data_IF_483188724933
#
_entry.id   IF_483188724933
#
_cell.length_a   1.000
_cell.length_b   1.000
_cell.length_c   1.000
_cell.angle_alpha   90.00
_cell.angle_beta   90.00
_cell.angle_gamma   90.00
#
_symmetry.space_group_name_H-M   'P 1'
#
loop_
_entity.id
_entity.type
_entity.pdbx_description
1 polymer ?
#
# COMPACT_ATOMS: atom_id res chain seq x y z
N UNK A 1 44.35 46.10 -13.51
CA UNK A 1 43.87 44.57 -13.08
C UNK A 1 42.44 44.58 -12.93
N UNK A 2 41.40 44.24 -13.87
CA UNK A 2 40.17 43.97 -14.18
C UNK A 2 40.01 42.38 -14.29
N UNK A 3 38.91 42.50 -13.81
CA UNK A 3 38.74 40.83 -13.98
C UNK A 3 37.98 41.01 -14.96
N UNK A 4 38.02 39.45 -15.72
CA UNK A 4 38.12 39.13 -17.19
C UNK A 4 36.39 38.85 -17.22
N UNK A 5 35.50 38.89 -18.19
CA UNK A 5 34.64 38.64 -18.81
C UNK A 5 34.50 37.46 -19.09
N UNK A 6 33.31 36.35 -18.23
CA UNK A 6 32.80 35.08 -19.17
C UNK A 6 31.70 35.55 -20.45
N UNK A 7 31.80 34.87 -21.32
CA UNK A 7 31.35 35.22 -22.60
C UNK A 7 30.08 34.20 -22.89
N UNK A 8 28.79 34.35 -23.34
CA UNK A 8 27.82 33.96 -24.27
C UNK A 8 26.84 33.18 -23.90
N UNK A 9 25.64 33.49 -23.47
CA UNK A 9 24.09 33.21 -23.91
C UNK A 9 24.36 32.84 -25.36
N UNK A 10 23.43 31.78 -25.64
CA UNK A 10 22.60 31.62 -26.83
C UNK A 10 21.43 30.43 -26.58
N UNK A 11 20.39 30.88 -26.27
CA UNK A 11 19.19 30.60 -26.50
C UNK A 11 18.91 28.66 -26.61
N UNK A 12 17.61 28.37 -25.55
CA UNK A 12 17.07 27.70 -25.79
C UNK A 12 15.86 27.85 -24.59
N UNK A 13 15.51 29.08 -24.67
CA UNK A 13 14.13 29.26 -23.67
C UNK A 13 13.01 28.57 -23.94
N UNK A 14 12.77 26.97 -23.39
CA UNK A 14 11.53 26.47 -23.60
C UNK A 14 10.79 27.28 -21.99
N UNK A 15 10.09 27.85 -22.12
CA UNK A 15 9.08 28.04 -21.21
C UNK A 15 8.18 27.62 -20.85
N UNK A 16 7.97 27.47 -19.44
CA UNK A 16 7.35 26.74 -18.83
C UNK A 16 5.93 26.81 -18.78
N UNK A 17 5.30 27.68 -19.78
CA UNK A 17 3.91 27.53 -20.36
C UNK A 17 3.14 26.56 -21.25
N UNK A 18 4.38 25.63 -22.23
CA UNK A 18 4.20 24.85 -23.53
C UNK A 18 3.63 23.07 -22.71
N UNK A 19 4.02 22.84 -21.44
CA UNK A 19 3.56 21.81 -20.95
C UNK A 19 2.98 21.22 -20.73
N UNK A 20 1.65 22.16 -21.00
CA UNK A 20 0.24 22.67 -20.37
C UNK A 20 -0.70 22.11 -21.72
N UNK A 21 -0.38 22.18 -22.86
CA UNK A 21 -0.70 22.26 -24.16
C UNK A 21 -1.01 20.54 -24.91
N UNK A 22 -0.87 19.69 -24.14
CA UNK A 22 -0.33 18.51 -24.99
C UNK A 22 -1.51 17.24 -24.13
N UNK A 23 -1.82 17.97 -23.15
CA UNK A 23 -2.98 16.93 -22.70
C UNK A 23 -4.56 17.47 -23.10
N UNK A 24 -5.17 18.02 -23.99
CA UNK A 24 -6.17 17.94 -24.80
C UNK A 24 -6.17 18.02 -26.35
N UNK A 25 -6.65 16.58 -26.60
CA UNK A 25 -6.63 16.67 -27.98
C UNK A 25 -6.97 15.23 -28.64
N UNK A 26 -7.45 14.53 -29.09
CA UNK A 26 -7.68 13.27 -29.71
C UNK A 26 -9.12 12.23 -29.49
N UNK A 27 -10.14 12.77 -30.09
CA UNK A 27 -11.21 11.69 -30.61
C UNK A 27 -11.04 11.84 -32.15
N UNK A 28 -10.92 10.56 -32.33
CA UNK A 28 -10.75 10.37 -33.79
C UNK A 28 -11.79 8.73 -33.80
N UNK A 29 -12.70 8.57 -34.68
CA UNK A 29 -13.42 7.47 -34.94
C UNK A 29 -13.52 6.62 -36.31
N UNK A 30 -13.65 5.40 -36.39
CA UNK A 30 -13.59 4.72 -37.35
C UNK A 30 -12.88 3.15 -37.52
N UNK A 31 -13.32 2.10 -38.06
CA UNK A 31 -14.18 1.04 -38.32
C UNK A 31 -13.90 -0.03 -38.26
N UNK A 32 -15.19 -1.02 -37.56
CA UNK A 32 -15.60 -2.04 -37.90
C UNK A 32 -14.59 -3.24 -38.61
N UNK A 33 -14.97 -4.16 -37.98
CA UNK A 33 -14.97 -5.85 -38.85
C UNK A 33 -14.05 -7.01 -38.48
N UNK A 34 -14.95 -8.07 -37.56
CA UNK A 34 -14.54 -9.26 -37.42
C UNK A 34 -13.66 -9.55 -36.16
N UNK A 35 -14.05 -10.05 -35.30
CA UNK A 35 -13.76 -10.73 -34.00
C UNK A 35 -14.51 -11.00 -32.88
N UNK A 36 -16.35 -11.10 -32.97
CA UNK A 36 -16.81 -10.52 -32.51
C UNK A 36 -17.23 -12.04 -30.79
N UNK A 37 -16.41 -13.50 -30.93
CA UNK A 37 -17.01 -14.22 -29.96
C UNK A 37 -15.87 -14.57 -29.20
N UNK A 38 -14.42 -13.79 -29.46
CA UNK A 38 -13.75 -14.21 -28.10
C UNK A 38 -13.88 -12.66 -27.35
N UNK A 39 -14.55 -11.32 -28.19
CA UNK A 39 -14.34 -9.89 -27.26
C UNK A 39 -15.26 -10.13 -26.12
N UNK A 40 -16.10 -11.03 -25.34
CA UNK A 40 -16.86 -10.83 -24.71
C UNK A 40 -16.46 -10.93 -23.13
N UNK A 41 -15.42 -11.48 -23.14
CA UNK A 41 -14.49 -11.53 -21.74
C UNK A 41 -13.13 -10.97 -22.00
N UNK A 42 -13.29 -10.16 -22.95
CA UNK A 42 -12.41 -9.35 -23.08
C UNK A 42 -12.29 -7.59 -23.06
N UNK A 43 -13.58 -7.42 -22.80
CA UNK A 43 -14.61 -5.77 -23.44
C UNK A 43 -15.61 -5.57 -22.14
N UNK A 44 -14.86 -6.13 -20.85
CA UNK A 44 -15.17 -5.34 -20.13
C UNK A 44 -14.54 -4.83 -18.99
N UNK A 45 -13.32 -3.93 -19.93
CA UNK A 45 -12.55 -3.06 -19.13
C UNK A 45 -13.77 -2.19 -18.32
N UNK A 46 -13.97 -2.33 -17.02
CA UNK A 46 -14.85 -1.00 -16.60
C UNK A 46 -14.02 0.20 -16.44
N UNK A 47 -14.50 0.64 -17.23
CA UNK A 47 -13.55 2.20 -17.00
C UNK A 47 -14.32 2.69 -15.12
N UNK A 48 -12.29 3.07 -14.97
CA UNK A 48 -12.94 3.32 -13.55
C UNK A 48 -13.35 4.59 -12.99
N UNK A 49 -14.78 4.66 -12.66
CA UNK A 49 -15.68 5.60 -12.05
C UNK A 49 -15.21 6.78 -12.17
N UNK A 50 -14.81 7.70 -12.66
CA UNK A 50 -13.83 9.13 -12.90
C UNK A 50 -15.24 9.98 -12.07
N UNK A 51 -16.17 9.64 -11.65
CA UNK A 51 -17.03 10.41 -10.69
C UNK A 51 -16.69 10.46 -9.00
N UNK A 52 -15.91 8.99 -9.00
CA UNK A 52 -15.77 9.04 -7.60
C UNK A 52 -14.06 9.79 -7.29
N UNK A 53 -13.50 10.22 -8.19
CA UNK A 53 -12.28 11.52 -8.57
C UNK A 53 -13.17 12.55 -7.49
N UNK A 54 -14.27 13.29 -7.57
CA UNK A 54 -15.07 14.60 -6.78
C UNK A 54 -15.60 14.12 -6.36
N UNK A 55 -15.73 12.63 -5.81
CA UNK A 55 -16.28 12.41 -4.04
C UNK A 55 -15.52 12.78 -2.89
N UNK A 56 -15.46 12.92 -1.91
CA UNK A 56 -15.11 13.21 -0.44
C UNK A 56 -15.51 12.47 0.70
N UNK A 57 -15.53 11.02 0.41
CA UNK A 57 -16.40 10.58 1.43
C UNK A 57 -15.59 10.30 2.52
N UNK A 58 -16.11 10.51 3.96
CA UNK A 58 -15.42 10.80 5.24
C UNK A 58 -15.96 9.50 6.03
N UNK A 59 -15.34 9.45 7.25
CA UNK A 59 -15.46 8.70 8.26
C UNK A 59 -16.81 9.34 9.14
N UNK A 60 -17.94 8.72 9.61
CA UNK A 60 -18.38 9.38 10.61
C UNK A 60 -18.45 8.88 12.11
N UNK A 61 -19.24 8.99 12.98
CA UNK A 61 -19.05 8.55 14.33
C UNK A 61 -20.07 6.91 13.94
N UNK A 62 -20.70 6.80 12.91
CA UNK A 62 -20.94 5.42 13.06
C UNK A 62 -20.08 4.23 12.18
N UNK A 63 -18.77 4.93 11.90
CA UNK A 63 -18.09 3.88 11.74
C UNK A 63 -16.89 4.04 12.69
N UNK A 64 -16.85 4.78 13.78
CA UNK A 64 -16.17 4.95 15.01
C UNK A 64 -16.96 3.98 15.84
N UNK A 65 -18.22 4.06 16.15
CA UNK A 65 -19.36 2.71 17.19
C UNK A 65 -18.76 1.41 16.26
N UNK A 66 -19.17 1.21 14.86
CA UNK A 66 -18.74 -0.06 14.18
C UNK A 66 -17.82 -0.67 14.56
N UNK A 67 -16.10 0.46 14.74
CA UNK A 67 -15.41 -0.12 15.20
C UNK A 67 -14.74 -0.31 16.15
N UNK A 68 -15.28 0.77 17.10
CA UNK A 68 -15.21 0.71 18.71
C UNK A 68 -16.15 -0.69 19.42
N UNK A 69 -17.44 -1.08 18.85
CA UNK A 69 -17.94 -2.36 19.61
C UNK A 69 -17.43 -3.45 19.09
N UNK A 70 -16.92 -3.63 17.86
CA UNK A 70 -16.49 -4.80 17.57
C UNK A 70 -14.82 -5.08 18.46
N UNK A 71 -14.15 -3.52 18.70
CA UNK A 71 -12.75 -4.04 19.45
C UNK A 71 -13.43 -4.27 20.75
N UNK A 72 -14.48 -3.63 21.76
CA UNK A 72 -15.15 -4.17 22.78
C UNK A 72 -15.35 -5.53 23.13
N UNK A 73 -16.18 -6.16 21.99
CA UNK A 73 -16.92 -7.33 21.47
C UNK A 73 -15.83 -8.30 22.41
N UNK A 74 -14.72 -7.97 21.27
CA UNK A 74 -13.10 -9.06 21.24
C UNK A 74 -12.70 -8.70 22.22
N UNK A 75 -12.48 -7.77 23.22
CA UNK A 75 -12.27 -7.89 24.26
C UNK A 75 -12.91 -7.99 25.67
N UNK A 76 -13.87 -7.82 25.62
CA UNK A 76 -14.68 -9.06 26.16
C UNK A 76 -14.71 -10.87 25.91
N UNK A 77 -14.59 -11.03 25.09
CA UNK A 77 -14.38 -12.40 24.47
C UNK A 77 -12.99 -13.08 24.98
N UNK A 78 -11.86 -11.85 25.43
CA UNK A 78 -10.90 -12.61 25.84
C UNK A 78 -10.41 -12.14 27.06
N UNK A 79 -11.18 -11.50 28.18
CA UNK A 79 -11.62 -11.30 29.46
C UNK A 79 -10.27 -10.33 29.81
N UNK A 80 -10.54 -9.20 28.57
CA UNK A 80 -9.35 -7.74 29.22
C UNK A 80 -10.16 -6.74 29.13
N UNK A 81 -9.14 -6.20 30.29
CA UNK A 81 -10.51 -4.93 30.96
C UNK A 81 -9.93 -3.66 30.56
N UNK A 82 -8.78 -3.56 29.82
CA UNK A 82 -8.68 -2.61 28.82
C UNK A 82 -7.42 -2.79 27.53
N UNK A 83 -7.46 -2.23 26.26
CA UNK A 83 -6.49 -2.21 25.28
C UNK A 83 -5.12 -1.61 25.36
N UNK A 84 -4.02 -1.77 24.98
CA UNK A 84 -2.92 -0.34 25.37
C UNK A 84 -2.60 -0.90 23.95
N UNK A 85 -2.50 0.00 22.92
CA UNK A 85 -2.37 0.10 21.29
C UNK A 85 -0.72 1.26 21.33
N UNK A 86 0.06 0.89 20.85
CA UNK A 86 1.50 1.27 20.02
C UNK A 86 1.40 1.02 19.07
N UNK A 87 0.61 0.56 17.80
CA UNK A 87 1.25 0.15 16.87
C UNK A 87 0.13 1.47 15.97
N UNK A 88 0.59 2.18 15.18
CA UNK A 88 0.49 3.50 14.90
C UNK A 88 -0.54 3.61 14.20
N UNK A 89 -0.58 2.14 13.16
CA UNK A 89 -1.88 2.39 12.21
C UNK A 89 -3.01 2.02 12.99
N UNK A 90 -3.17 0.44 13.56
CA UNK A 90 -4.52 0.43 14.99
C UNK A 90 -4.76 1.49 15.57
N UNK A 91 -3.78 2.14 16.05
CA UNK A 91 -3.62 3.15 16.61
C UNK A 91 -4.87 4.25 16.10
N UNK A 92 -4.28 4.55 14.54
CA UNK A 92 -5.14 5.28 13.76
C UNK A 92 -6.27 4.81 13.52
N UNK A 93 -6.26 3.63 13.23
CA UNK A 93 -7.70 2.87 12.95
C UNK A 93 -9.08 3.12 13.78
N UNK A 94 -8.17 3.74 15.29
CA UNK A 94 -9.51 3.64 16.57
C UNK A 94 -9.95 4.80 16.53
N UNK A 95 -9.08 5.72 16.35
CA UNK A 95 -9.15 7.30 16.98
C UNK A 95 -8.83 7.73 15.68
N UNK A 96 -8.38 8.03 14.76
CA UNK A 96 -7.99 8.65 13.19
C UNK A 96 -7.21 10.00 13.51
N UNK A 97 -6.18 9.61 14.49
CA UNK A 97 -5.31 10.46 15.13
C UNK A 97 -3.89 9.52 14.83
N UNK A 98 -2.83 10.18 14.01
CA UNK A 98 -1.44 9.72 13.65
C UNK A 98 -0.37 9.93 14.64
N UNK A 99 0.47 8.87 14.89
CA UNK A 99 1.83 8.71 16.44
C UNK A 99 1.05 9.02 17.73
N UNK A 100 0.17 8.10 18.36
CA UNK A 100 -0.79 8.00 19.04
C UNK A 100 -0.56 6.58 19.76
N UNK A 101 0.03 6.54 20.97
CA UNK A 101 -0.46 5.35 21.53
C UNK A 101 -1.99 5.38 22.06
N UNK A 102 -2.56 4.52 21.94
CA UNK A 102 -4.16 4.56 23.04
C UNK A 102 -3.88 3.23 24.04
N UNK A 103 -4.52 4.05 24.91
CA UNK A 103 -5.31 3.11 26.13
C UNK A 103 -7.21 3.19 25.90
N UNK A 104 -7.58 2.28 25.66
CA UNK A 104 -8.73 1.55 25.51
C UNK A 104 -9.39 1.11 26.46
N UNK A 105 -9.95 1.56 27.17
CA UNK A 105 -10.85 0.71 28.28
C UNK A 105 -12.13 -0.20 27.85
N UNK A 106 -12.43 -0.97 28.36
CA UNK A 106 -13.73 -2.03 28.06
C UNK A 106 -15.14 -1.40 28.26
N UNK A 107 -14.93 -0.23 29.05
CA UNK A 107 -15.83 0.86 29.27
C UNK A 107 -15.13 2.15 29.25
N UNK A 108 -16.71 3.05 28.92
CA UNK A 108 -15.76 4.86 28.49
C UNK A 108 -14.61 4.91 27.31
N UNK A 109 -14.35 6.60 27.59
CA UNK A 109 -13.94 6.86 26.49
C UNK A 109 -12.16 6.43 26.56
N UNK A 110 -11.51 6.46 25.66
CA UNK A 110 -9.73 6.13 25.60
C UNK A 110 -9.27 7.58 26.06
N UNK A 111 -7.90 7.16 26.32
CA UNK A 111 -7.15 8.28 26.02
C UNK A 111 -6.07 8.49 24.95
N UNK A 112 -6.03 8.82 24.20
CA UNK A 112 -4.50 9.00 23.14
C UNK A 112 -3.64 9.79 23.88
N UNK A 113 -2.41 8.90 23.88
CA UNK A 113 -0.92 9.90 24.09
C UNK A 113 -0.11 10.26 22.67
N UNK A 114 0.33 11.20 22.71
CA UNK A 114 1.18 12.19 21.34
C UNK A 114 2.44 12.40 22.26
N UNK A 115 3.94 11.37 21.93
CA UNK A 115 5.32 12.16 22.78
C UNK A 115 5.65 12.65 21.47
N UNK A 116 4.90 13.64 20.90
CA UNK A 116 5.54 15.06 20.16
C UNK A 116 5.39 15.86 21.10
N UNK A 117 7.05 16.21 20.82
CA UNK A 117 6.86 17.53 22.12
C UNK A 117 6.60 18.84 21.93
N UNK A 118 5.71 18.85 21.25
CA UNK A 118 4.62 20.46 21.05
C UNK A 118 3.41 19.95 21.23
N UNK A 119 3.14 20.28 21.89
CA UNK A 119 1.13 19.63 22.28
C UNK A 119 0.44 21.01 22.11
N UNK A 120 0.90 22.33 21.78
CA UNK A 120 0.60 23.47 20.99
C UNK A 120 0.00 23.28 19.77
N UNK A 121 1.21 22.42 19.24
CA UNK A 121 0.43 22.36 17.21
C UNK A 121 -0.09 20.77 17.35
N UNK A 122 -0.55 20.30 18.00
CA UNK A 122 -1.49 19.22 17.73
C UNK A 122 -2.42 19.87 17.80
N UNK A 123 -2.60 20.27 18.75
CA UNK A 123 -3.88 21.23 19.78
C UNK A 123 -4.63 22.29 18.41
N UNK A 124 -3.42 22.87 17.99
CA UNK A 124 -4.14 23.54 17.03
C UNK A 124 -4.49 23.08 15.81
N UNK A 125 -4.16 21.68 15.16
CA UNK A 125 -4.53 21.17 13.88
C UNK A 125 -5.82 20.46 14.55
N UNK A 126 -5.73 19.63 15.62
CA UNK A 126 -6.89 19.19 15.94
C UNK A 126 -8.39 20.48 16.16
N UNK A 127 -8.20 21.72 16.70
CA UNK A 127 -9.04 22.81 16.85
C UNK A 127 -9.38 23.29 15.72
N UNK A 128 -8.72 23.27 14.33
CA UNK A 128 -9.41 23.67 13.06
C UNK A 128 -10.09 22.67 12.49
N UNK A 129 -9.54 21.57 12.57
CA UNK A 129 -10.52 20.13 12.62
C UNK A 129 -11.48 20.25 12.69
N UNK A 130 -12.09 20.92 14.05
CA UNK A 130 -13.66 20.63 14.69
C UNK A 130 -14.20 22.55 14.13
N UNK A 131 -13.14 22.78 14.23
CA UNK A 131 -13.94 24.20 13.66
C UNK A 131 -14.58 23.99 12.11
N UNK A 132 -13.57 23.36 11.08
CA UNK A 132 -13.85 22.76 9.87
C UNK A 132 -15.43 21.64 10.19
N UNK A 133 -15.58 21.03 11.15
CA UNK A 133 -16.49 20.17 11.31
C UNK A 133 -16.18 18.72 11.36
N UNK A 134 -15.04 18.62 11.60
CA UNK A 134 -14.33 17.24 11.57
C UNK A 134 -14.30 16.60 12.94
N UNK A 135 -15.16 15.82 13.07
CA UNK A 135 -15.54 15.04 14.60
C UNK A 135 -14.18 14.26 15.26
N UNK A 136 -13.66 14.75 16.63
CA UNK A 136 -12.50 14.18 16.96
C UNK A 136 -13.17 13.15 17.72
N UNK A 137 -12.60 11.66 17.19
CA UNK A 137 -13.26 10.51 17.89
C UNK A 137 -12.82 10.52 19.48
N UNK A 138 -11.22 11.02 19.32
CA UNK A 138 -11.14 11.01 21.32
C UNK A 138 -10.78 12.11 21.28
N UNK A 139 -11.28 12.39 22.71
CA UNK A 139 -11.50 13.92 23.50
C UNK A 139 -10.35 13.75 24.78
N UNK A 140 -9.82 13.03 25.31
CA UNK A 140 -8.93 12.90 26.47
C UNK A 140 -7.55 12.56 25.57
N UNK A 141 -6.85 13.38 24.83
CA UNK A 141 -5.83 13.55 24.21
C UNK A 141 -4.69 14.50 25.16
N UNK A 142 -3.45 13.40 25.55
CA UNK A 142 -2.29 14.14 26.33
C UNK A 142 -1.27 13.95 25.34
N UNK A 143 -1.22 15.51 24.70
CA UNK A 143 0.58 15.99 23.98
C UNK A 143 1.29 15.91 24.78
N UNK A 144 2.32 15.65 24.13
CA UNK A 144 3.71 15.40 24.96
C UNK A 144 4.05 14.50 26.24
N UNK A 145 3.18 13.41 25.82
CA UNK A 145 2.68 12.04 26.47
C UNK A 145 3.08 11.07 26.02
N UNK A 146 2.93 10.04 27.02
CA UNK A 146 3.06 8.73 26.16
C UNK A 146 4.50 7.90 26.84
N UNK A 147 5.41 8.32 27.63
CA UNK A 147 5.89 7.79 28.23
C UNK A 147 6.10 6.62 29.33
N UNK A 148 6.74 5.55 29.74
CA UNK A 148 5.90 4.76 30.53
C UNK A 148 5.43 5.10 31.96
N UNK A 149 6.25 6.51 32.56
CA UNK A 149 5.43 7.12 33.38
C UNK A 149 3.86 7.86 33.44
N UNK A 150 3.90 8.48 32.22
CA UNK A 150 2.59 8.90 32.05
C UNK A 150 1.65 7.34 31.67
N UNK A 151 1.56 6.47 30.99
CA UNK A 151 0.54 5.30 30.99
C UNK A 151 0.87 4.47 32.08
N UNK A 152 1.61 4.24 32.95
CA UNK A 152 1.58 4.04 34.55
C UNK A 152 0.76 4.85 35.21
N UNK A 153 1.10 5.96 35.27
CA UNK A 153 -0.21 7.09 36.03
C UNK A 153 -1.77 6.70 35.09
N UNK A 154 -1.70 6.85 33.94
CA UNK A 154 -3.60 6.51 33.05
C UNK A 154 -3.88 5.55 33.75
N UNK A 155 -2.83 4.39 33.95
CA UNK A 155 -3.44 2.99 33.99
C UNK A 155 -3.92 3.11 35.90
N UNK A 156 -3.33 4.16 36.51
CA UNK A 156 -4.01 4.05 37.90
C UNK A 156 -4.79 4.99 37.80
N UNK A 157 -5.25 6.30 37.16
CA UNK A 157 -5.96 6.92 37.32
C UNK A 157 -7.25 6.40 36.41
N UNK A 158 -7.30 5.33 36.03
CA UNK A 158 -8.31 4.25 35.58
C UNK A 158 -8.92 2.92 36.24
N UNK A 159 -8.14 3.12 37.18
CA UNK A 159 -8.42 2.06 38.69
C UNK A 159 -8.04 0.60 37.83
N UNK A 160 -7.10 0.41 37.24
CA UNK A 160 -6.62 -0.87 36.15
C UNK A 160 -5.20 -1.49 36.49
N UNK A 161 -4.70 -1.15 38.08
CA UNK A 161 -3.28 -1.32 38.01
C UNK A 161 -3.33 -2.67 38.53
N UNK A 162 -4.20 -3.44 38.29
CA UNK A 162 -4.69 -5.31 38.67
C UNK A 162 -5.23 -5.37 37.39
N UNK A 163 -5.50 -4.90 36.42
CA UNK A 163 -6.27 -5.17 35.24
C UNK A 163 -5.15 -6.43 34.43
N UNK A 164 -6.48 -7.12 33.37
CA UNK A 164 -5.91 -7.48 32.37
C UNK A 164 -5.67 -6.58 31.18
N UNK A 165 -4.74 -6.23 30.81
CA UNK A 165 -4.58 -5.14 29.34
C UNK A 165 -4.40 -5.99 28.58
N UNK A 166 -5.25 -6.08 27.06
CA UNK A 166 -5.23 -6.49 25.53
C UNK A 166 -3.79 -5.52 25.70
N UNK A 167 -2.76 -6.44 24.41
CA UNK A 167 -1.60 -5.24 23.99
C UNK A 167 -1.45 -5.60 22.32
N UNK A 168 -1.35 -4.35 21.76
CA UNK A 168 -0.03 -4.46 19.95
C UNK A 168 0.92 -3.59 20.76
N UNK A 169 1.97 -4.06 20.43
CA UNK A 169 3.24 -3.70 20.33
C UNK A 169 4.04 -3.48 21.58
N UNK A 170 3.69 -3.70 22.26
CA UNK A 170 4.14 -3.74 23.89
C UNK A 170 5.28 -4.82 24.51
N UNK A 171 4.88 -5.59 24.28
CA UNK A 171 5.90 -7.09 24.92
C UNK A 171 6.39 -7.32 23.54
N UNK A 172 5.19 -7.64 22.67
CA UNK A 172 5.31 -7.92 20.70
C UNK A 172 5.05 -6.91 19.93
N UNK A 173 5.71 -6.82 18.93
CA UNK A 173 5.24 -5.84 17.61
C UNK A 173 4.30 -6.66 16.75
N UNK A 174 3.50 -5.77 16.09
CA UNK A 174 3.06 -6.18 14.58
C UNK A 174 3.43 -7.27 13.45
N UNK A 175 3.25 -8.01 12.76
CA UNK A 175 3.58 -9.15 12.16
C UNK A 175 4.60 -8.85 11.13
N UNK A 176 4.55 -7.92 10.41
CA UNK A 176 5.56 -7.47 9.14
C UNK A 176 6.74 -7.25 9.97
N UNK A 177 6.80 -6.05 10.90
CA UNK A 177 8.21 -5.79 11.90
C UNK A 177 8.91 -7.28 12.14
N UNK A 178 8.19 -8.22 12.53
CA UNK A 178 8.37 -9.23 13.00
C UNK A 178 9.43 -10.13 11.99
N UNK A 179 8.60 -9.96 10.58
CA UNK A 179 9.12 -10.85 9.29
C UNK A 179 10.55 -9.81 9.25
N UNK A 180 10.88 -8.29 8.89
CA UNK A 180 11.48 -7.76 8.75
C UNK A 180 12.67 -7.74 9.43
N UNK A 181 12.54 -8.02 10.57
CA UNK A 181 13.95 -8.24 11.68
C UNK A 181 13.79 -6.82 12.25
N UNK A 182 12.76 -5.83 12.26
CA UNK A 182 12.58 -4.52 13.21
C UNK A 182 12.03 -4.89 14.54
N UNK A 183 12.81 -6.03 15.16
CA UNK A 183 12.65 -6.00 16.36
C UNK A 183 12.86 -5.14 17.30
N UNK A 184 11.50 -4.22 17.77
CA UNK A 184 12.64 -3.32 19.13
C UNK A 184 11.01 -3.98 19.83
N UNK A 185 10.81 -4.57 20.98
CA UNK A 185 9.95 -4.16 22.23
C UNK A 185 10.32 -5.26 23.06
N UNK A 186 10.12 -4.60 24.61
CA UNK A 186 10.26 -5.15 25.61
C UNK A 186 10.51 -3.99 26.82
N UNK A 187 11.16 -2.84 26.09
CA UNK A 187 10.82 -2.21 27.47
C UNK A 187 9.98 -1.15 28.15
N UNK A 188 8.54 -1.38 27.08
CA UNK A 188 7.31 -0.43 28.12
C UNK A 188 6.59 -1.76 29.04
N UNK A 189 6.60 -2.84 28.56
CA UNK A 189 5.62 -3.86 29.28
C UNK A 189 7.08 -3.52 30.68
N UNK A 190 8.09 -4.16 30.57
CA UNK A 190 9.00 -4.54 31.65
C UNK A 190 8.80 -2.99 32.68
N UNK A 191 9.48 -1.78 31.96
CA UNK A 191 8.70 -1.00 32.93
C UNK A 191 7.73 -0.49 33.71
N UNK A 192 6.15 -0.94 33.03
CA UNK A 192 5.07 -1.08 33.78
C UNK A 192 4.86 -1.90 34.05
N UNK A 193 5.27 -3.05 34.37
CA UNK A 193 5.30 -4.07 35.47
C UNK A 193 6.09 -3.43 36.61
N UNK A 194 7.10 -2.79 36.43
CA UNK A 194 7.47 -2.29 37.71
C UNK A 194 6.78 -1.51 38.95
N UNK A 195 6.32 -0.59 37.76
CA UNK A 195 5.15 0.41 38.24
C UNK A 195 3.95 -0.05 39.09
N UNK A 196 3.51 -1.25 38.15
CA UNK A 196 2.13 -2.12 38.45
C UNK A 196 2.48 -3.34 38.49
N UNK A 197 2.44 -3.76 39.74
CA UNK A 197 3.42 -5.59 39.56
C UNK A 197 2.55 -6.36 39.54
N UNK A 198 0.75 -5.97 39.38
CA UNK A 198 0.29 -7.10 38.97
C UNK A 198 -0.90 -7.13 37.43
N UNK A 199 -0.21 -6.31 37.04
CA UNK A 199 -0.66 -6.22 35.29
C UNK A 199 -0.88 -7.35 34.54
N UNK A 200 -1.40 -8.06 34.27
CA UNK A 200 -1.22 -9.18 32.87
C UNK A 200 -1.41 -8.60 31.64
N UNK A 201 -0.36 -8.59 30.82
CA UNK A 201 -0.42 -8.49 29.46
C UNK A 201 -0.80 -9.32 28.36
N UNK A 202 -2.33 -9.00 27.91
CA UNK A 202 -2.43 -10.70 26.78
C UNK A 202 -2.21 -9.62 25.28
N UNK A 203 -1.56 -10.81 24.35
CA UNK A 203 -1.23 -9.74 23.04
C UNK A 203 -2.32 -10.84 22.05
N UNK A 204 -3.02 -9.31 21.66
CA UNK A 204 -4.00 -9.53 21.19
C UNK A 204 -4.34 -9.35 19.53
N UNK A 205 -3.05 -9.11 18.98
CA UNK A 205 -3.08 -8.67 17.66
C UNK A 205 -3.86 -9.26 16.52
N UNK A 206 -3.94 -10.84 16.78
CA UNK A 206 -4.48 -11.84 15.51
C UNK A 206 -5.95 -11.82 15.78
N UNK A 207 -6.74 -11.68 16.76
CA UNK A 207 -7.97 -11.22 16.54
C UNK A 207 -8.31 -10.10 16.39
N UNK A 208 -8.15 -8.83 16.91
CA UNK A 208 -7.52 -7.45 15.97
C UNK A 208 -8.25 -7.42 14.65
N UNK A 209 -6.72 -8.24 14.15
CA UNK A 209 -6.85 -8.18 12.79
C UNK A 209 -7.74 -8.45 11.70
N UNK A 210 -7.68 -9.77 12.12
CA UNK A 210 -9.38 -9.77 11.60
C UNK A 210 -10.29 -9.09 11.84
N UNK A 211 -10.97 -8.29 12.80
CA UNK A 211 -11.46 -7.36 12.63
C UNK A 211 -11.22 -6.23 12.11
N UNK A 212 -10.05 -5.61 11.47
CA UNK A 212 -9.74 -4.68 10.96
C UNK A 212 -9.87 -4.91 9.54
N UNK A 213 -9.62 -5.91 8.85
CA UNK A 213 -9.43 -6.85 7.60
C UNK A 213 -10.56 -6.06 6.87
N UNK A 214 -11.75 -6.42 7.48
CA UNK A 214 -13.23 -6.11 7.18
C UNK A 214 -14.00 -4.90 6.92
N UNK A 215 -14.26 -4.24 5.81
CA UNK A 215 -14.59 -3.05 5.72
C UNK A 215 -15.97 -3.22 5.46
N UNK A 216 -16.79 -1.38 6.35
CA UNK A 216 -17.51 -1.17 6.50
C UNK A 216 -17.87 0.21 5.31
N UNK A 217 -19.31 0.06 4.70
CA UNK A 217 -18.89 0.70 3.50
C UNK A 217 -19.09 2.49 3.37
N UNK A 218 -18.52 3.02 4.51
CA UNK A 218 -17.72 4.14 4.25
C UNK A 218 -16.65 4.44 4.12
N UNK A 219 -15.61 3.28 4.60
CA UNK A 219 -14.33 3.29 4.27
C UNK A 219 -14.33 1.95 2.62
N UNK A 220 -15.63 1.68 2.50
CA UNK A 220 -15.32 1.04 1.53
C UNK A 220 -15.35 2.56 -0.10
N UNK A 221 -16.20 3.27 0.14
CA UNK A 221 -15.86 4.55 -0.36
C UNK A 221 -14.91 5.24 -0.35
N UNK A 222 -14.21 5.24 0.65
CA UNK A 222 -13.30 5.99 0.65
C UNK A 222 -12.22 4.94 -0.01
N UNK A 223 -12.05 3.27 -0.08
CA UNK A 223 -11.02 2.65 -1.16
C UNK A 223 -11.12 2.87 -2.63
N UNK A 224 -12.67 3.00 -2.80
CA UNK A 224 -12.65 3.30 -4.08
C UNK A 224 -12.37 4.27 -4.84
N UNK A 225 -12.63 5.06 -3.84
CA UNK A 225 -11.85 6.84 -4.23
C UNK A 225 -10.38 6.82 -4.65
N UNK A 226 -9.49 6.47 -3.86
CA UNK A 226 -8.32 5.98 -3.46
C UNK A 226 -7.58 5.02 -5.05
N UNK A 227 -8.81 3.87 -5.23
CA UNK A 227 -8.55 2.54 -6.27
C UNK A 227 -8.31 4.35 -7.83
N UNK A 228 -9.71 4.83 -7.77
CA UNK A 228 -9.86 5.78 -8.90
C UNK A 228 -9.21 6.89 -9.17
N UNK A 229 -8.26 7.10 -8.08
CA UNK A 229 -7.56 7.99 -7.97
C UNK A 229 -5.81 7.32 -8.52
N UNK A 230 -5.86 6.36 -8.18
CA UNK A 230 -4.60 5.60 -8.72
C UNK A 230 -4.68 4.67 -10.27
N UNK A 231 -5.55 4.56 -10.39
CA UNK A 231 -6.18 4.74 -12.32
C UNK A 231 -5.83 5.69 -12.71
N UNK A 232 -6.47 7.14 -12.57
CA UNK A 232 -5.82 7.99 -12.59
C UNK A 232 -4.33 8.17 -12.90
N UNK A 233 -3.59 8.07 -12.09
CA UNK A 233 -2.06 7.98 -11.94
C UNK A 233 -1.51 6.88 -12.82
N UNK A 234 -2.41 5.68 -13.20
CA UNK A 234 -1.52 4.81 -13.97
C UNK A 234 -1.77 5.24 -15.58
N UNK A 235 -2.67 6.09 -16.03
CA UNK A 235 -2.98 6.88 -17.32
C UNK A 235 -2.04 7.62 -17.30
N UNK A 236 -1.56 8.61 -16.59
CA UNK A 236 -0.91 9.62 -16.71
C UNK A 236 0.79 8.88 -16.47
N UNK A 237 0.87 8.19 -15.98
CA UNK A 237 2.03 7.58 -15.80
C UNK A 237 2.46 6.79 -17.56
N UNK A 238 1.61 6.04 -17.93
CA UNK A 238 1.67 5.08 -18.93
C UNK A 238 1.91 6.92 -19.89
N UNK A 239 0.94 7.79 -20.22
CA UNK A 239 0.77 8.60 -21.12
C UNK A 239 2.55 9.68 -21.18
N UNK A 240 2.84 9.41 -20.11
CA UNK A 240 4.52 10.60 -19.92
C UNK A 240 5.58 9.28 -20.09
N UNK A 241 5.43 7.91 -20.49
CA UNK A 241 6.24 6.93 -21.06
C UNK A 241 6.51 7.34 -22.49
N UNK A 242 7.02 8.25 -22.55
CA UNK A 242 7.91 8.79 -23.95
C UNK A 242 9.41 8.68 -24.03
N UNK A 243 10.11 8.31 -25.38
CA UNK A 243 11.65 8.54 -25.36
C UNK A 243 11.72 10.15 -25.23
N UNK A 244 13.13 9.84 -24.29
CA UNK A 244 13.37 11.42 -23.92
C UNK A 244 12.94 11.97 -22.78
N UNK A 245 11.97 11.34 -22.47
CA UNK A 245 11.15 11.79 -20.69
C UNK A 245 12.12 11.22 -20.19
N UNK A 246 12.21 11.41 -19.26
CA UNK A 246 13.17 10.70 -17.69
C UNK A 246 12.03 10.25 -16.77
N UNK A 247 12.66 9.31 -15.87
CA UNK A 247 11.53 8.63 -14.80
C UNK A 247 11.10 10.05 -13.72
N UNK A 248 11.95 11.08 -13.69
CA UNK A 248 11.69 11.67 -12.87
C UNK A 248 10.24 12.80 -13.39
N UNK A 249 10.08 12.40 -15.24
CA UNK A 249 8.84 13.80 -15.91
C UNK A 249 7.91 12.24 -15.44
N UNK A 250 8.07 11.04 -15.91
CA UNK A 250 6.72 10.20 -14.91
C UNK A 250 6.40 10.25 -13.90
N UNK A 251 6.95 10.44 -12.96
CA UNK A 251 7.10 10.79 -11.44
C UNK A 251 5.95 12.06 -11.50
N UNK A 252 6.68 13.01 -11.69
CA UNK A 252 5.84 13.92 -12.02
C UNK A 252 4.47 14.15 -11.92
N UNK A 253 4.20 13.49 -13.60
CA UNK A 253 2.77 12.73 -14.13
C UNK A 253 1.92 12.56 -12.82
N UNK A 254 2.29 10.99 -12.69
CA UNK A 254 1.87 10.77 -11.97
C UNK A 254 1.00 10.82 -10.54
N UNK A 255 2.46 11.67 -9.93
CA UNK A 255 1.54 12.72 -8.45
C UNK A 255 1.11 13.80 -8.60
N UNK A 256 1.01 14.48 -10.09
CA UNK A 256 0.80 15.72 -10.14
C UNK A 256 -0.95 15.76 -9.85
N UNK A 257 -1.53 15.01 -11.21
CA UNK A 257 -3.20 15.39 -11.31
C UNK A 257 -4.01 14.30 -10.04
N UNK A 258 -3.64 13.38 -9.70
CA UNK A 258 -4.16 12.53 -8.65
C UNK A 258 -4.36 13.46 -6.73
N UNK A 259 -3.25 14.25 -7.18
CA UNK A 259 -3.64 15.05 -5.83
C UNK A 259 -4.49 16.12 -5.69
N UNK A 260 -4.61 16.84 -6.61
CA UNK A 260 -5.67 17.63 -6.57
C UNK A 260 -7.27 17.02 -6.03
N UNK A 261 -7.22 15.73 -6.16
CA UNK A 261 -8.89 15.25 -5.60
C UNK A 261 -8.43 15.01 -4.21
N UNK A 262 -7.72 15.31 -3.34
CA UNK A 262 -7.50 15.19 -2.02
C UNK A 262 -6.98 14.05 -1.70
N UNK A 263 -6.24 13.16 -2.49
CA UNK A 263 -5.53 11.87 -2.14
C UNK A 263 -4.24 11.91 -1.87
N UNK A 264 -3.47 11.37 -0.89
CA UNK A 264 -1.88 11.26 -0.50
C UNK A 264 -1.37 10.39 -1.59
N UNK A 265 -0.74 10.37 -2.43
CA UNK A 265 0.24 9.31 -2.39
C UNK A 265 1.89 8.91 -1.88
N UNK A 266 1.18 8.08 -1.00
CA UNK A 266 2.02 7.81 0.30
C UNK A 266 3.27 6.48 0.32
N UNK A 267 3.11 6.26 -1.24
CA UNK A 267 4.17 5.48 -1.72
C UNK A 267 4.14 5.64 -3.26
N UNK A 268 5.11 5.90 -3.53
CA UNK A 268 5.62 5.73 -5.48
C UNK A 268 7.13 5.45 -5.62
N UNK A 269 7.73 4.43 -6.18
CA UNK A 269 8.86 3.84 -7.03
C UNK A 269 8.70 3.52 -8.19
N UNK A 270 9.65 4.49 -9.22
CA UNK A 270 9.77 3.77 -10.31
C UNK A 270 11.30 3.63 -11.05
N UNK A 271 11.38 2.38 -11.64
CA UNK A 271 12.31 1.97 -12.32
C UNK A 271 12.18 1.56 -14.02
N UNK A 272 13.11 1.38 -14.46
CA UNK A 272 12.95 1.17 -16.28
C UNK A 272 14.66 1.20 -16.56
N UNK A 273 14.41 0.51 -18.14
CA UNK A 273 15.31 0.60 -18.91
C UNK A 273 15.14 -0.56 -19.99
N UNK A 274 15.63 -1.50 -20.55
CA UNK A 274 16.31 -2.42 -21.34
C UNK A 274 15.30 -3.54 -20.70
N UNK A 275 15.64 -3.95 -19.30
CA UNK A 275 15.35 -5.09 -19.13
C UNK A 275 14.05 -4.69 -17.85
N UNK A 276 13.73 -3.59 -17.66
CA UNK A 276 12.76 -3.40 -16.66
C UNK A 276 13.63 -3.23 -15.07
N UNK A 277 12.78 -3.85 -14.13
CA UNK A 277 13.15 -4.25 -12.74
C UNK A 277 13.37 -2.73 -12.00
N UNK A 278 13.63 -2.71 -10.79
CA UNK A 278 13.42 -1.39 -9.72
C UNK A 278 14.04 -0.27 -10.07
N UNK A 279 13.49 0.55 -8.89
CA UNK A 279 14.17 1.59 -9.11
C UNK A 279 16.14 1.89 -9.19
N UNK A 280 16.38 2.54 -9.87
CA UNK A 280 17.85 2.83 -9.49
C UNK A 280 17.73 4.52 -8.98
N UNK A 281 18.63 3.74 -8.12
CA UNK A 281 18.44 4.96 -7.18
C UNK A 281 18.90 6.41 -6.98
N UNK A 282 18.30 7.08 -8.20
CA UNK A 282 18.87 8.41 -8.78
C UNK A 282 18.32 9.02 -7.85
N UNK A 283 17.30 9.62 -7.15
CA UNK A 283 16.99 9.98 -5.76
C UNK A 283 17.38 10.20 -4.64
N UNK A 284 17.96 8.90 -4.51
CA UNK A 284 18.72 8.56 -3.00
C UNK A 284 19.85 8.97 -3.22
N UNK A 285 20.78 8.83 -4.14
CA UNK A 285 22.20 9.29 -4.69
C UNK A 285 22.33 10.51 -5.08
N UNK A 286 21.26 11.49 -5.52
CA UNK A 286 21.54 12.98 -6.27
C UNK A 286 22.08 12.45 -7.35
N UNK A 287 21.62 11.99 -8.45
CA UNK A 287 22.27 11.21 -9.53
C UNK A 287 21.20 11.50 -10.55
N UNK A 288 21.24 12.23 -11.92
CA UNK A 288 20.52 12.66 -12.83
C UNK A 288 19.40 11.49 -13.21
N UNK A 289 18.49 11.52 -13.11
CA UNK A 289 17.79 10.65 -13.55
C UNK A 289 17.22 9.78 -14.80
N UNK A 290 17.32 8.70 -15.09
CA UNK A 290 17.20 7.72 -16.10
C UNK A 290 16.55 8.79 -17.42
N UNK A 291 16.73 8.43 -18.03
CA UNK A 291 15.87 8.91 -20.07
C UNK A 291 15.64 7.78 -20.20
N UNK A 292 14.07 7.96 -21.14
CA UNK A 292 13.24 6.35 -21.59
C UNK A 292 14.31 6.66 -22.69
N UNK A 293 14.18 5.41 -23.34
CA UNK A 293 14.18 4.72 -24.64
C UNK A 293 13.72 3.97 -25.10
N UNK A 294 13.37 3.96 -26.45
CA UNK A 294 12.69 2.87 -27.66
C UNK A 294 12.58 1.62 -26.91
N UNK A 295 12.12 0.53 -26.55
CA UNK A 295 12.23 -0.82 -25.77
C UNK A 295 12.82 -0.70 -24.50
N UNK A 296 12.81 0.51 -24.13
CA UNK A 296 12.86 0.08 -22.06
C UNK A 296 11.25 -0.39 -21.75
N UNK A 297 11.52 -1.29 -20.97
CA UNK A 297 10.26 -1.33 -19.72
C UNK A 297 10.26 -0.38 -18.94
N UNK A 298 9.16 0.30 -18.49
CA UNK A 298 8.66 1.18 -17.59
C UNK A 298 8.72 0.39 -16.01
N UNK A 299 8.37 0.44 -15.18
CA UNK A 299 7.66 -0.42 -13.96
C UNK A 299 7.37 1.02 -12.52
N UNK A 300 6.37 1.03 -12.64
CA UNK A 300 5.91 1.74 -11.07
C UNK A 300 4.99 0.94 -10.09
N UNK A 301 4.60 1.42 -8.62
CA UNK A 301 4.34 0.91 -7.85
C UNK A 301 3.86 2.27 -7.15
N UNK A 302 2.32 2.13 -6.83
CA UNK A 302 2.01 3.04 -6.04
C UNK A 302 1.01 2.90 -5.33
N UNK A 303 1.21 3.73 -3.92
CA UNK A 303 -0.36 3.55 -2.89
C UNK A 303 -0.50 4.59 -2.91
N UNK A 304 -1.57 5.01 -3.14
CA UNK A 304 -3.15 5.89 -2.78
C UNK A 304 -3.54 5.78 -1.78
N UNK A 305 -3.86 6.83 -0.89
CA UNK A 305 -4.78 7.23 0.47
C UNK A 305 -5.62 7.91 0.28
N UNK A 306 -6.49 7.58 0.72
CA UNK A 306 -8.00 8.19 0.75
C UNK A 306 -8.39 8.35 2.30
N UNK A 307 -8.60 9.27 3.27
CA UNK A 307 -9.14 8.86 4.38
C UNK A 307 -8.45 7.71 5.41
N UNK A 308 -7.71 7.64 5.32
CA UNK A 308 -6.91 6.35 5.82
C UNK A 308 -6.80 4.99 5.05
N UNK A 309 -7.23 4.82 3.99
CA UNK A 309 -7.62 3.87 3.22
C UNK A 309 -6.83 3.95 1.96
N UNK A 310 -5.89 2.78 1.47
CA UNK A 310 -4.90 2.68 0.94
C UNK A 310 -5.26 1.89 -0.44
N UNK A 311 -5.34 2.45 -1.74
CA UNK A 311 -5.26 1.35 -2.79
C UNK A 311 -3.75 0.92 -3.38
N UNK A 312 -3.52 -0.12 -4.09
CA UNK A 312 -2.05 -0.10 -4.61
C UNK A 312 -2.22 -0.54 -5.97
N UNK A 313 -1.56 0.03 -6.74
CA UNK A 313 -1.12 -0.58 -7.62
C UNK A 313 0.02 -0.64 -8.23
N UNK A 314 0.40 -2.25 -9.21
CA UNK A 314 1.78 -1.88 -10.14
C UNK A 314 1.58 -2.09 -11.64
N UNK A 315 1.95 -0.93 -12.09
CA UNK A 315 1.93 -0.60 -13.56
C UNK A 315 3.43 -1.04 -14.64
N UNK A 316 3.29 -1.71 -15.74
CA UNK A 316 4.43 -1.87 -16.39
C UNK A 316 4.40 -1.40 -17.90
N UNK A 317 4.96 -0.48 -18.36
CA UNK A 317 4.84 0.50 -20.13
C UNK A 317 5.81 -0.34 -20.64
N UNK A 318 5.72 -0.78 -22.10
CA UNK A 318 6.84 -0.98 -22.57
C UNK A 318 6.84 -0.13 -23.80
N UNK A 319 7.49 0.81 -24.35
CA UNK A 319 8.15 1.68 -25.03
C UNK A 319 7.93 1.25 -26.38
N UNK A 320 7.14 1.05 -27.18
CA UNK A 320 7.44 -0.15 -28.20
C UNK A 320 7.28 -1.25 -28.03
N UNK A 321 7.43 -2.00 -28.71
CA UNK A 321 6.85 -4.03 -28.97
C UNK A 321 7.43 -4.51 -28.03
N UNK A 322 6.83 -5.72 -26.94
CA UNK A 322 7.31 -6.65 -26.19
C UNK A 322 8.19 -7.23 -26.86
N UNK A 323 9.44 -7.33 -26.33
CA UNK A 323 10.41 -8.61 -26.81
C UNK A 323 10.02 -9.76 -26.26
N UNK A 324 9.99 -11.44 -27.25
CA UNK A 324 9.73 -12.06 -26.84
C UNK A 324 9.85 -12.90 -24.99
N UNK A 325 11.24 -12.25 -24.67
CA UNK A 325 11.11 -12.65 -23.27
C UNK A 325 9.84 -11.42 -22.29
N UNK A 326 9.88 -10.56 -22.22
CA UNK A 326 8.96 -9.43 -21.73
C UNK A 326 7.21 -10.15 -22.15
N UNK A 327 7.01 -10.29 -23.53
CA UNK A 327 6.05 -10.97 -23.34
C UNK A 327 5.81 -12.59 -22.71
N UNK A 328 6.94 -13.36 -22.78
CA UNK A 328 6.54 -14.37 -22.12
C UNK A 328 6.49 -14.39 -20.47
N UNK A 329 6.86 -12.83 -19.72
CA UNK A 329 6.92 -12.61 -18.64
C UNK A 329 5.56 -12.13 -18.24
N UNK A 330 4.84 -11.13 -19.17
CA UNK A 330 3.91 -10.64 -19.22
C UNK A 330 2.69 -11.56 -19.19
N UNK A 331 2.81 -12.50 -20.25
CA UNK A 331 1.83 -13.97 -20.26
C UNK A 331 1.72 -14.69 -19.11
N UNK A 332 2.66 -14.78 -18.29
CA UNK A 332 2.80 -15.25 -17.01
C UNK A 332 2.20 -14.71 -16.11
N UNK A 333 2.58 -13.52 -15.43
CA UNK A 333 1.69 -12.15 -15.05
C UNK A 333 0.41 -12.20 -15.22
N UNK A 334 -0.16 -12.54 -16.10
CA UNK A 334 -1.70 -12.20 -16.73
C UNK A 334 -2.66 -13.61 -16.08
N UNK A 335 -1.56 -14.62 -16.46
CA UNK A 335 -2.15 -16.07 -16.32
C UNK A 335 -2.58 -16.26 -14.25
N UNK A 336 -1.07 -15.36 -13.45
CA UNK A 336 -1.40 -15.43 -12.27
C UNK A 336 -2.89 -14.14 -11.75
N UNK A 337 -2.64 -13.25 -12.59
CA UNK A 337 -3.96 -12.66 -11.81
C UNK A 337 -4.96 -13.11 -12.50
N UNK A 338 -5.32 -14.30 -13.77
CA UNK A 338 -6.32 -14.52 -13.89
C UNK A 338 -6.90 -15.87 -12.66
N UNK A 339 -5.91 -16.48 -12.63
CA UNK A 339 -5.79 -17.71 -11.25
C UNK A 339 -5.93 -16.74 -10.29
N UNK A 340 -5.98 -16.01 -9.81
CA UNK A 340 -6.33 -15.30 -8.66
C UNK A 340 -8.00 -15.36 -8.76
N UNK A 341 -8.08 -14.06 -9.97
CA UNK A 341 -9.71 -14.03 -10.33
C UNK A 341 -10.64 -15.26 -9.93
N UNK A 342 -9.99 -16.16 -10.65
CA UNK A 342 -10.84 -17.52 -10.77
C UNK A 342 -10.94 -18.17 -9.30
N UNK A 343 -10.14 -17.87 -8.23
CA UNK A 343 -10.09 -19.03 -7.29
C UNK A 343 -10.78 -18.11 -6.16
N UNK A 344 -10.36 -16.67 -6.17
CA UNK A 344 -10.71 -16.18 -4.86
C UNK A 344 -12.08 -15.91 -4.32
N UNK A 345 -12.39 -16.79 -3.29
CA UNK A 345 -13.76 -16.83 -2.69
C UNK A 345 -13.89 -16.09 -1.04
N UNK A 346 -14.64 -15.81 -0.73
CA UNK A 346 -15.19 -16.03 1.19
C UNK A 346 -15.01 -17.71 1.12
N UNK A 347 -14.12 -17.83 2.64
CA UNK A 347 -13.90 -18.80 3.18
C UNK A 347 -12.85 -19.88 2.61
N UNK A 348 -12.23 -19.52 1.49
CA UNK A 348 -10.88 -20.02 1.01
C UNK A 348 -9.58 -19.35 1.84
N UNK A 349 -8.06 -19.80 2.15
CA UNK A 349 -7.63 -20.01 3.10
C UNK A 349 -6.63 -18.83 2.20
N UNK A 350 -5.67 -17.91 2.63
CA UNK A 350 -4.78 -17.34 2.29
C UNK A 350 -3.75 -18.04 0.88
N UNK A 351 -3.38 -18.83 1.95
CA UNK A 351 -2.27 -19.49 0.90
C UNK A 351 -2.67 -20.60 -0.35
N UNK A 352 -4.18 -21.18 0.32
CA UNK A 352 -4.78 -21.68 -1.28
C UNK A 352 -4.75 -20.60 -2.25
N UNK A 353 -5.02 -19.58 -2.16
CA UNK A 353 -4.64 -18.46 -3.32
C UNK A 353 -3.51 -17.88 -3.38
N UNK A 354 -2.37 -18.19 -2.53
CA UNK A 354 -1.02 -17.53 -3.38
C UNK A 354 -0.50 -18.44 -4.13
N UNK A 355 -1.11 -20.15 -3.47
CA UNK A 355 -0.26 -21.25 -4.82
C UNK A 355 -1.19 -21.23 -5.75
N UNK A 356 -2.70 -21.09 -6.08
CA UNK A 356 -2.95 -20.65 -7.37
C UNK A 356 -2.22 -19.68 -8.06
N UNK A 357 -2.02 -18.40 -7.19
CA UNK A 357 -1.23 -17.50 -8.39
C UNK A 357 0.58 -17.92 -8.72
N UNK A 358 1.05 -18.78 -7.81
CA UNK A 358 2.31 -18.91 -7.46
C UNK A 358 2.56 -20.09 -8.90
N UNK A 359 1.45 -20.60 -9.10
CA UNK A 359 1.45 -22.45 -10.33
C UNK A 359 1.92 -21.71 -11.81
N UNK A 360 1.84 -20.25 -12.22
CA UNK A 360 2.22 -20.24 -13.57
C UNK A 360 3.45 -19.76 -13.64
N UNK A 361 4.29 -19.36 -12.39
CA UNK A 361 5.74 -19.16 -12.39
C UNK A 361 6.68 -20.07 -11.90
N UNK A 362 6.09 -20.35 -11.07
CA UNK A 362 6.87 -22.09 -10.99
C UNK A 362 6.96 -22.99 -12.18
N UNK A 363 5.80 -23.57 -12.97
CA UNK A 363 5.64 -24.19 -14.31
C UNK A 363 6.98 -23.11 -15.24
N UNK A 364 6.85 -22.04 -15.37
CA UNK A 364 7.99 -20.95 -16.21
C UNK A 364 9.20 -21.49 -15.56
N UNK A 365 9.57 -21.84 -14.42
CA UNK A 365 10.94 -21.51 -13.52
C UNK A 365 11.53 -19.64 -13.60
N UNK A 366 10.02 -19.18 -13.44
CA UNK A 366 10.20 -17.96 -13.50
C UNK A 366 10.57 -17.05 -11.69
N UNK A 367 11.12 -16.36 -11.66
CA UNK A 367 11.35 -15.81 -9.85
C UNK A 367 10.18 -14.39 -9.84
N UNK A 368 9.93 -14.26 -8.47
CA UNK A 368 9.79 -13.19 -8.03
C UNK A 368 9.95 -12.06 -7.22
N UNK A 369 9.83 -10.69 -7.30
CA UNK A 369 10.50 -10.11 -6.36
C UNK A 369 10.09 -9.59 -5.55
N UNK A 370 8.37 -9.52 -5.70
CA UNK A 370 7.65 -8.90 -4.27
C UNK A 370 6.53 -10.13 -4.48
N UNK A 371 6.22 -9.89 -3.52
CA UNK A 371 4.35 -10.82 -2.89
C UNK A 371 3.75 -10.78 -4.42
N UNK A 372 2.82 -12.25 -4.73
CA UNK A 372 1.67 -11.96 -5.69
C UNK A 372 0.60 -11.60 -5.40
N UNK A 373 0.16 -11.53 -4.06
CA UNK A 373 -0.94 -10.44 -3.73
C UNK A 373 -0.61 -10.59 -1.52
N UNK A 374 -0.74 -9.56 -1.39
CA UNK A 374 -1.74 -8.99 -0.03
C UNK A 374 -2.38 -8.58 -0.16
N UNK A 375 -3.20 -8.49 1.53
CA UNK A 375 -4.25 -7.48 1.81
C UNK A 375 -4.11 -6.26 1.89
N UNK A 376 -5.07 -5.49 1.83
CA UNK A 376 -4.68 -3.83 2.10
C UNK A 376 -5.49 -3.18 3.14
N UNK A 377 -5.17 -2.49 4.15
CA UNK A 377 -5.60 -1.67 5.03
C UNK A 377 -6.44 -2.43 6.40
N UNK A 378 -5.14 -3.00 6.86
CA UNK A 378 -3.99 -2.94 6.36
C UNK A 378 -3.41 -4.00 5.51
N UNK A 379 -2.27 -4.25 5.66
CA UNK A 379 -1.21 -5.36 4.95
C UNK A 379 -0.56 -6.06 5.88
N UNK A 380 -0.77 -7.46 6.13
CA UNK A 380 -1.01 -8.48 6.77
C UNK A 380 -0.54 -9.89 6.58
N UNK A 381 -1.39 -9.97 5.49
CA UNK A 381 -1.02 -11.52 4.96
C UNK A 381 -0.38 -11.34 3.54
N UNK A 382 0.67 -12.14 3.19
CA UNK A 382 1.68 -11.62 2.41
C UNK A 382 2.11 -12.74 1.90
N UNK A 383 1.94 -13.26 0.08
CA UNK A 383 2.93 -14.34 -0.41
C UNK A 383 4.42 -14.53 -0.09
N UNK A 384 4.81 -15.38 -0.32
CA UNK A 384 6.66 -15.45 -0.61
C UNK A 384 6.88 -14.46 -1.38
N UNK A 385 8.25 -13.40 -0.58
CA UNK A 385 8.73 -12.89 -1.96
C UNK A 385 10.58 -13.09 -1.83
N UNK A 386 10.68 -13.31 -3.45
CA UNK A 386 12.08 -13.34 -3.82
C UNK A 386 12.14 -15.16 -3.88
N UNK A 387 10.85 -15.70 -4.13
CA UNK A 387 10.66 -17.35 -4.54
C UNK A 387 11.40 -17.54 -6.04
N UNK A 388 12.49 -18.42 -5.67
CA UNK A 388 13.19 -19.05 -7.33
C UNK A 388 14.02 -17.45 -7.54
N UNK A 389 14.74 -16.96 -7.02
CA UNK A 389 15.65 -15.81 -7.42
C UNK A 389 16.82 -16.24 -7.38
N UNK A 390 17.30 -17.46 -6.61
CA UNK A 390 18.51 -18.05 -7.19
C UNK A 390 18.53 -19.71 -7.28
N UNK A 391 17.20 -19.56 -8.62
CA UNK A 391 17.15 -20.67 -9.29
C UNK A 391 17.84 -20.58 -10.76
N UNK A 392 17.82 -21.53 -11.51
CA UNK A 392 18.34 -21.75 -12.58
C UNK A 392 18.03 -20.96 -14.01
N UNK A 393 16.74 -19.79 -13.95
CA UNK A 393 16.32 -19.02 -14.31
C UNK A 393 16.25 -17.61 -13.46
N UNK A 394 17.22 -17.58 -12.23
CA UNK A 394 17.00 -16.44 -10.81
C UNK A 394 17.83 -15.78 -11.67
N UNK A 395 18.20 -14.51 -10.50
CA UNK A 395 19.16 -13.51 -10.66
C UNK A 395 20.59 -13.80 -10.90
N UNK A 396 21.14 -13.46 -11.96
CA UNK A 396 22.60 -13.80 -12.38
C UNK A 396 23.50 -13.23 -11.54
N UNK A 397 24.70 -13.75 -10.41
CA UNK A 397 25.62 -13.21 -9.92
C UNK A 397 25.72 -13.00 -8.14
N UNK A 398 24.11 -13.23 -7.71
CA UNK A 398 23.28 -12.88 -6.43
C UNK A 398 24.02 -13.72 -5.66
N UNK A 399 24.27 -14.82 -6.16
CA UNK A 399 24.96 -15.94 -4.81
C UNK A 399 26.63 -15.69 -5.12
N UNK A 400 27.03 -15.38 -5.91
CA UNK A 400 28.59 -15.35 -5.89
C UNK A 400 29.21 -13.86 -5.09
N UNK A 401 28.21 -12.57 -5.49
CA UNK A 401 28.63 -11.80 -5.08
C UNK A 401 28.38 -11.59 -3.62
N UNK A 402 27.00 -12.48 -3.05
CA UNK A 402 26.51 -12.45 -1.51
C UNK A 402 27.23 -13.83 -0.77
N UNK A 403 27.98 -14.59 -0.87
CA UNK A 403 28.12 -15.70 -0.92
C UNK A 403 28.21 -16.21 0.46
N UNK A 404 28.76 -15.05 1.23
CA UNK A 404 28.76 -15.19 2.83
C UNK A 404 27.46 -14.65 3.68
N UNK A 405 26.64 -13.98 2.56
CA UNK A 405 25.34 -13.80 3.31
C UNK A 405 24.27 -14.61 3.05
N UNK A 406 23.15 -15.26 3.94
CA UNK A 406 22.00 -16.11 3.98
C UNK A 406 21.14 -14.78 3.08
N UNK A 407 20.63 -14.88 1.93
CA UNK A 407 19.66 -14.54 0.95
C UNK A 407 18.73 -15.02 1.45
N UNK A 408 17.55 -14.86 2.51
CA UNK A 408 16.39 -16.07 2.64
C UNK A 408 15.50 -15.51 2.04
N UNK A 409 14.62 -15.88 0.72
CA UNK A 409 13.20 -16.34 0.80
C UNK A 409 12.81 -15.50 1.69
N UNK A 410 11.94 -14.58 1.30
CA UNK A 410 10.95 -14.49 2.70
C UNK A 410 9.64 -15.37 2.73
N UNK A 411 9.35 -16.04 3.66
CA UNK A 411 8.45 -16.51 3.47
C UNK A 411 6.90 -16.15 3.48
N UNK A 412 5.83 -16.99 2.96
CA UNK A 412 4.65 -16.27 3.43
C UNK A 412 3.81 -16.03 4.69
N UNK A 413 3.42 -14.82 4.98
CA UNK A 413 2.92 -14.73 5.93
C UNK A 413 1.60 -14.93 6.13
N UNK A 414 1.04 -15.79 7.32
CA UNK A 414 -0.60 -15.18 7.43
C UNK A 414 -0.92 -16.42 5.90
N UNK A 415 -0.77 -17.60 5.72
CA UNK A 415 -1.32 -18.23 4.79
C UNK A 415 -2.43 -18.78 5.64
N UNK A 416 -2.89 -19.04 6.63
CA UNK A 416 -3.75 -19.76 7.42
C UNK A 416 -4.78 -18.57 7.58
N UNK A 417 -5.33 -17.28 6.79
CA UNK A 417 -6.15 -16.68 7.13
C UNK A 417 -7.09 -16.37 6.23
N UNK A 418 -8.35 -17.27 6.74
CA UNK A 418 -9.82 -17.14 6.13
C UNK A 418 -10.00 -15.81 5.47
N UNK A 419 -10.13 -15.80 3.51
CA UNK A 419 -10.92 -14.69 3.72
C UNK A 419 -12.43 -14.46 3.63
N UNK A 420 -12.73 -13.04 4.14
CA UNK A 420 -14.28 -12.93 4.05
C UNK A 420 -14.59 -11.67 3.14
N UNK A 421 -16.16 -11.69 2.98
CA UNK A 421 -16.32 -10.56 2.39
C UNK A 421 -16.07 -8.88 3.23
N UNK A 422 -15.72 -8.37 2.03
CA UNK A 422 -15.53 -6.44 3.17
C UNK A 422 -13.71 -6.31 2.98
N UNK A 423 -13.13 -7.38 2.93
CA UNK A 423 -11.87 -7.68 2.72
C UNK A 423 -10.87 -7.02 1.29
N UNK A 424 -9.62 -6.35 1.22
CA UNK A 424 -9.20 -5.50 0.07
C UNK A 424 -8.23 -6.37 0.27
N UNK A 425 -7.12 -6.40 -1.32
CA UNK A 425 -6.72 -7.00 -1.37
C UNK A 425 -5.91 -6.11 -2.79
N UNK A 426 -4.33 -6.04 -2.75
CA UNK A 426 -3.54 -5.80 -3.87
C UNK A 426 -2.92 -6.93 -4.48
N UNK A 427 -3.38 -7.49 -6.04
CA UNK A 427 -3.16 -8.42 -6.62
C UNK A 427 -1.79 -7.87 -7.33
N UNK A 428 -0.47 -8.61 -7.30
CA UNK A 428 0.45 -8.02 -7.66
C UNK A 428 1.66 -8.89 -8.25
N UNK A 429 0.85 -9.69 -9.32
CA UNK A 429 1.78 -10.88 -10.08
C UNK A 429 2.68 -9.87 -10.76
N UNK A 430 3.85 -10.69 -10.19
CA UNK A 430 5.12 -9.68 -10.42
C UNK A 430 6.31 -11.13 -11.40
N UNK A 431 7.34 -11.53 -12.38
CA UNK A 431 7.34 -12.56 -12.70
C UNK A 431 8.68 -11.65 -13.07
N UNK A 432 9.93 -13.06 -13.08
CA UNK A 432 11.29 -12.56 -13.88
C UNK A 432 12.06 -13.69 -14.64
N UNK A 433 12.77 -13.18 -15.22
CA UNK A 433 13.76 -14.41 -15.87
C UNK A 433 15.12 -13.48 -15.22
N UNK A 434 16.35 -13.56 -15.12
CA UNK A 434 17.63 -13.23 -14.77
C UNK A 434 17.51 -12.04 -14.35
N UNK A 435 17.39 -10.89 -14.72
CA UNK A 435 17.31 -9.54 -14.59
C UNK A 435 16.23 -8.61 -15.71
N UNK A 436 15.47 -9.45 -16.25
CA UNK A 436 14.36 -8.81 -16.99
C UNK A 436 12.97 -9.22 -16.11
N UNK A 437 12.52 -8.09 -15.54
CA UNK A 437 10.95 -8.51 -14.73
C UNK A 437 10.00 -7.69 -15.09
N UNK A 438 8.71 -8.16 -14.96
CA UNK A 438 7.70 -7.31 -15.44
C UNK A 438 6.82 -7.20 -13.70
N UNK A 439 6.56 -6.15 -13.30
CA UNK A 439 4.90 -6.16 -12.09
C UNK A 439 3.64 -5.41 -12.94
N UNK A 440 2.43 -6.05 -12.50
CA UNK A 440 1.50 -5.80 -12.79
C UNK A 440 -0.19 -6.25 -11.78
N UNK A 441 -0.70 -5.35 -12.03
CA UNK A 441 -1.97 -5.64 -10.63
C UNK A 441 -2.54 -4.66 -10.11
N UNK A 442 -3.29 -4.89 -9.66
CA UNK A 442 -4.02 -3.29 -9.01
C UNK A 442 -5.16 -3.87 -7.98
N UNK A 443 -5.69 -3.12 -7.05
CA UNK A 443 -6.36 -3.26 -6.03
C UNK A 443 -8.26 -3.84 -6.45
N UNK A 444 -8.38 -4.97 -5.30
CA UNK A 444 -9.50 -5.62 -5.56
C UNK A 444 -10.18 -5.76 -4.22
N UNK A 445 -11.89 -5.61 -4.23
CA UNK A 445 -12.50 -6.24 -3.01
C UNK A 445 -12.82 -7.08 -3.56
N UNK A 446 -13.41 -8.03 -2.48
CA UNK A 446 -14.41 -9.26 -2.34
C UNK A 446 -15.09 -8.68 -1.23
N UNK A 447 -16.10 -9.68 -2.21
CA UNK A 447 -17.89 -9.74 -2.05
C UNK A 447 -18.68 -10.70 -1.84
N UNK A 448 -19.78 -10.91 -0.94
CA UNK A 448 -20.20 -12.06 -0.67
C UNK A 448 -20.39 -13.35 -1.49
N UNK A 449 -20.66 -12.22 -2.80
CA UNK A 449 -21.31 -13.02 -4.62
C UNK A 449 -20.28 -12.75 -5.97
N UNK A 450 -19.05 -12.66 -5.03
CA UNK A 450 -17.65 -12.54 -6.12
C UNK A 450 -16.95 -10.80 -5.81
N UNK A 451 -16.16 -10.66 -6.59
CA UNK A 451 -15.27 -9.76 -7.09
C UNK A 451 -15.39 -8.83 -7.36
N UNK A 452 -14.79 -7.35 -6.86
CA UNK A 452 -14.57 -5.95 -8.01
C UNK A 452 -13.27 -5.76 -7.94
N UNK A 453 -12.81 -6.15 -9.70
CA UNK A 453 -11.52 -4.79 -9.88
C UNK A 453 -11.74 -3.75 -9.66
N UNK A 454 -10.68 -2.87 -9.10
CA UNK A 454 -10.79 -1.01 -8.86
C UNK A 454 -9.85 -0.93 -9.89
N UNK A 455 -8.98 -1.42 -10.38
CA UNK A 455 -7.91 -1.05 -11.53
C UNK A 455 -7.63 -1.98 -12.74
N UNK A 456 -8.65 -1.55 -13.52
CA UNK A 456 -8.12 -2.77 -15.17
C UNK A 456 -7.18 -2.48 -15.47
N UNK A 457 -6.56 -1.14 -15.80
CA UNK A 457 -5.40 -0.44 -16.64
C UNK A 457 -4.33 -1.30 -16.27
N UNK A 458 -4.18 -1.46 -15.17
CA UNK A 458 -2.81 -2.44 -14.67
C UNK A 458 -2.88 -3.59 -14.92
N UNK A 459 -3.58 -4.09 -15.24
CA UNK A 459 -4.14 -5.78 -15.45
C UNK A 459 -3.25 -6.66 -16.39
N UNK A 460 -2.65 -5.74 -17.33
CA UNK A 460 -1.78 -6.32 -18.45
C UNK A 460 -0.49 -5.09 -18.47
N UNK A 461 0.70 -5.67 -18.99
CA UNK A 461 1.86 -4.69 -19.72
C UNK A 461 1.07 -3.86 -20.73
N UNK A 462 1.02 -2.67 -21.00
CA UNK A 462 1.06 -1.77 -21.83
C UNK A 462 1.79 -1.89 -22.65
N UNK A 463 1.64 -2.36 -23.99
CA UNK A 463 2.55 -1.99 -25.30
C UNK A 463 2.24 -0.17 -26.00
N UNK A 464 3.32 0.21 -25.92
CA UNK A 464 3.00 2.03 -26.69
C UNK A 464 3.27 1.98 -27.80
N UNK A 465 2.68 2.14 -29.15
CA UNK A 465 2.72 2.28 -30.88
C UNK A 465 3.63 3.61 -30.75
N UNK A 466 4.85 3.79 -30.32
CA UNK A 466 5.45 4.82 -30.76
C UNK A 466 6.25 4.37 -31.91
#
# INVERSE_FOLDING_TARGET
>A
MQPDKMPGDSHSDLCRRDFLKYAAGGVAAGALGANAVMDARAQSILKADRGLLTSYPTLTSATKDWRWNRIRSMMADNNVDAMLIMNDQASRYLSEMQRTTLLFPIDGEPIAFSVFGSGAMEAEALMKGEDAGIESWVRDIRSAQGTPVHLAEAIREKNLENARIGTFGVDQIGHIQRRTGNWRPGGLGSALRQQHPRLEFVELWDEFMQLWLVKNDEETAMFRKAAAAAELACELFRDACVPGNTLADVKAAAYSEPSRYGVEMVHLWIGGGPDGGREIPWLRRGVRPPVINRGDLIVGEFMVNCGSLNSQICISVSVGPLSDKKRELADICRESYDACLDAICPGMMFSELGEAMAGPLRRAGAWQMSPLIHTLNPTESVTIITEGILGPRGYPGVRERFAGVELRELGEDRGELILEAGMAFQIEPNAAFERTFVNTGGSLMLHVDGTEELNPICANVIELDV
#
